data_IF_706467325587
#
_entry.id   IF_706467325587
#
_cell.length_a   1.000
_cell.length_b   1.000
_cell.length_c   1.000
_cell.angle_alpha   90.00
_cell.angle_beta   90.00
_cell.angle_gamma   90.00
#
_symmetry.space_group_name_H-M   'P 1'
#
loop_
_entity.id
_entity.type
_entity.pdbx_description
1 polymer ?
#
# COMPACT_ATOMS: atom_id res chain seq x y z
N UNK A 1 -10.71 3.59 27.50
CA UNK A 1 -11.22 4.49 26.18
C UNK A 1 -12.56 3.79 26.07
N UNK A 2 -13.73 4.07 25.48
CA UNK A 2 -14.94 4.26 25.48
C UNK A 2 -14.63 3.15 24.47
N UNK A 3 -14.91 1.74 24.10
CA UNK A 3 -14.90 0.92 22.75
C UNK A 3 -15.77 1.26 21.77
N UNK A 4 -15.90 2.12 20.71
CA UNK A 4 -16.62 2.66 19.83
C UNK A 4 -16.71 1.28 18.99
N UNK A 5 -16.82 0.07 18.72
CA UNK A 5 -16.45 -1.00 18.04
C UNK A 5 -18.24 -0.87 16.94
N UNK A 6 -17.87 0.00 16.29
CA UNK A 6 -18.71 0.00 14.72
C UNK A 6 -17.80 -0.41 13.85
N UNK A 7 -18.07 -1.31 13.65
CA UNK A 7 -17.63 -1.78 12.41
C UNK A 7 -18.09 -1.05 10.91
N UNK A 8 -17.21 0.36 10.65
CA UNK A 8 -17.35 1.26 9.63
C UNK A 8 -16.81 0.55 8.48
N UNK A 9 -17.72 -0.08 7.69
CA UNK A 9 -17.24 -0.72 6.14
C UNK A 9 -16.49 0.90 5.65
N UNK A 10 -15.23 0.62 4.97
CA UNK A 10 -15.28 2.04 3.92
C UNK A 10 -15.71 2.32 3.16
N UNK A 11 -16.29 1.32 1.96
CA UNK A 11 -16.79 1.23 1.19
C UNK A 11 -18.09 1.91 0.88
N UNK A 12 -18.59 1.69 2.16
CA UNK A 12 -20.14 2.10 2.93
C UNK A 12 -19.39 3.83 3.22
N UNK A 13 -18.68 3.79 3.63
CA UNK A 13 -18.27 5.41 4.38
C UNK A 13 -17.97 5.91 2.98
N UNK A 14 -17.29 5.47 1.50
CA UNK A 14 -16.81 5.93 0.70
C UNK A 14 -18.01 6.37 -0.46
N UNK A 15 -19.18 5.98 -0.42
CA UNK A 15 -20.51 5.59 -0.92
C UNK A 15 -21.06 6.83 -0.20
N UNK A 16 -21.03 7.28 1.09
CA UNK A 16 -22.12 8.44 1.71
C UNK A 16 -21.17 9.54 1.95
N UNK A 17 -19.70 9.36 1.52
CA UNK A 17 -19.13 11.13 0.62
C UNK A 17 -19.92 10.91 -0.69
N UNK A 18 -19.24 10.11 -1.46
CA UNK A 18 -20.20 10.19 -2.57
C UNK A 18 -21.75 10.59 -2.95
N UNK A 19 -22.52 10.54 -2.37
CA UNK A 19 -24.09 10.54 -2.33
C UNK A 19 -24.43 12.05 -1.51
N UNK A 20 -23.05 12.18 -0.56
CA UNK A 20 -23.31 13.65 0.42
C UNK A 20 -22.68 15.03 -0.20
N UNK A 21 -21.89 14.44 -1.00
CA UNK A 21 -21.16 15.10 -2.33
C UNK A 21 -22.21 15.62 -3.14
N UNK A 22 -22.85 14.84 -4.17
CA UNK A 22 -24.38 14.56 -4.74
C UNK A 22 -25.48 15.79 -4.25
N UNK A 23 -25.59 15.15 -3.14
CA UNK A 23 -26.72 16.01 -2.36
C UNK A 23 -26.24 17.92 -2.00
N UNK A 24 -24.82 17.86 -2.14
CA UNK A 24 -24.37 19.35 -1.91
C UNK A 24 -24.19 19.58 -3.09
N UNK A 25 -23.98 19.30 -4.56
CA UNK A 25 -24.16 19.94 -5.37
C UNK A 25 -25.36 19.84 -6.21
N UNK A 26 -27.01 19.22 -5.86
CA UNK A 26 -28.22 19.01 -5.67
C UNK A 26 -28.84 20.70 -5.25
N UNK A 27 -28.22 21.08 -4.03
CA UNK A 27 -28.65 21.72 -3.30
C UNK A 27 -27.69 23.07 -4.11
N UNK A 28 -26.55 22.90 -4.38
CA UNK A 28 -26.15 23.74 -5.29
C UNK A 28 -26.51 24.58 -6.56
N UNK A 29 -27.17 23.78 -7.45
CA UNK A 29 -28.05 24.03 -8.49
C UNK A 29 -29.24 24.47 -8.60
N UNK A 30 -27.98 26.21 -8.65
CA UNK A 30 -29.21 27.62 -9.13
C UNK A 30 -30.29 27.27 -10.06
N UNK A 31 -30.55 26.30 -10.57
CA UNK A 31 -32.34 25.97 -11.18
C UNK A 31 -33.43 25.69 -10.03
N UNK A 32 -32.51 24.89 -9.04
CA UNK A 32 -33.71 24.36 -7.67
C UNK A 32 -33.58 25.75 -6.48
N UNK A 33 -32.78 26.72 -6.67
CA UNK A 33 -32.70 27.54 -5.69
C UNK A 33 -33.14 29.15 -6.71
N UNK A 34 -33.88 29.20 -7.51
CA UNK A 34 -33.79 29.96 -8.36
C UNK A 34 -33.01 31.34 -8.13
N UNK A 35 -31.68 30.84 -8.31
CA UNK A 35 -30.49 31.85 -8.49
C UNK A 35 -30.41 32.52 -9.90
N UNK A 36 -31.31 33.83 -10.20
CA UNK A 36 -32.00 34.13 -11.08
C UNK A 36 -33.45 34.94 -10.40
N UNK A 37 -33.49 36.03 -9.57
CA UNK A 37 -34.17 36.65 -9.27
C UNK A 37 -35.73 36.76 -10.30
N UNK A 38 -37.00 35.68 -10.02
CA UNK A 38 -37.51 35.73 -10.87
C UNK A 38 -38.11 37.11 -11.09
N UNK A 39 -38.34 37.92 -12.44
CA UNK A 39 -38.87 39.58 -12.07
C UNK A 39 -39.98 39.69 -12.05
N UNK A 40 -40.89 40.70 -12.05
CA UNK A 40 -42.02 41.59 -11.32
C UNK A 40 -42.83 40.79 -12.49
N UNK A 41 -42.11 40.31 -13.95
CA UNK A 41 -43.39 39.92 -15.27
C UNK A 41 -43.20 38.56 -14.89
N UNK A 42 -42.44 37.87 -14.68
CA UNK A 42 -42.51 36.24 -14.35
C UNK A 42 -43.52 35.88 -13.10
N UNK A 43 -43.53 36.45 -12.37
CA UNK A 43 -44.25 36.10 -10.84
C UNK A 43 -45.74 36.95 -10.64
N UNK A 44 -45.86 38.27 -11.17
CA UNK A 44 -46.95 39.13 -11.07
C UNK A 44 -47.16 39.88 -9.45
N UNK A 45 -47.97 39.74 -8.70
CA UNK A 45 -47.93 40.16 -7.25
C UNK A 45 -47.62 39.17 -6.93
N UNK A 46 -47.35 37.67 -6.49
CA UNK A 46 -46.28 37.28 -5.97
C UNK A 46 -45.33 36.95 -5.58
N UNK A 47 -44.32 38.08 -6.80
CA UNK A 47 -43.03 38.42 -6.88
C UNK A 47 -42.60 39.05 -5.67
N UNK A 48 -43.29 40.08 -4.60
CA UNK A 48 -42.31 40.46 -3.04
C UNK A 48 -42.23 39.12 -2.34
N UNK A 49 -43.24 38.37 -2.12
CA UNK A 49 -43.48 37.21 -1.57
C UNK A 49 -42.57 35.87 -1.49
N UNK A 50 -41.99 35.91 -2.87
CA UNK A 50 -41.56 34.94 -3.33
C UNK A 50 -39.72 35.40 -3.43
N UNK A 51 -39.38 36.77 -3.78
CA UNK A 51 -38.00 37.13 -3.45
C UNK A 51 -37.62 37.24 -2.12
N UNK A 52 -38.61 37.60 -1.07
CA UNK A 52 -38.45 37.17 0.04
C UNK A 52 -38.81 36.28 1.22
N UNK A 53 -38.64 35.08 0.57
CA UNK A 53 -38.77 33.94 0.64
C UNK A 53 -37.05 33.16 0.17
N UNK A 54 -36.61 33.68 -0.67
CA UNK A 54 -35.49 33.37 -1.46
C UNK A 54 -34.65 34.32 -0.63
N UNK A 55 -34.33 35.16 -0.43
CA UNK A 55 -33.47 35.76 0.35
C UNK A 55 -33.61 35.86 2.05
N UNK A 56 -34.36 34.91 2.60
CA UNK A 56 -34.47 34.67 4.39
C UNK A 56 -34.08 33.14 4.20
N UNK A 57 -33.74 32.62 2.67
CA UNK A 57 -33.66 31.13 2.84
C UNK A 57 -32.38 30.91 2.45
N UNK A 58 -31.54 31.83 1.35
CA UNK A 58 -30.33 31.83 0.88
C UNK A 58 -29.20 31.74 1.91
N UNK A 59 -29.01 32.20 2.83
CA UNK A 59 -28.36 32.04 4.13
C UNK A 59 -27.91 30.22 4.22
N UNK A 60 -29.35 30.23 5.01
CA UNK A 60 -29.21 28.59 5.64
C UNK A 60 -29.21 27.38 4.57
N UNK A 61 -29.01 27.91 3.00
CA UNK A 61 -29.11 27.10 2.24
C UNK A 61 -27.31 26.66 1.74
N UNK A 62 -26.64 28.11 2.28
CA UNK A 62 -25.20 28.19 2.01
C UNK A 62 -24.66 27.41 3.03
N UNK A 63 -25.42 27.61 4.27
CA UNK A 63 -24.99 26.72 5.16
C UNK A 63 -24.65 25.29 5.55
N UNK A 64 -26.43 24.70 5.06
CA UNK A 64 -26.08 23.47 4.13
C UNK A 64 -25.43 22.94 3.76
N UNK A 65 -24.77 23.35 2.39
CA UNK A 65 -24.04 23.13 1.74
C UNK A 65 -22.53 22.82 2.34
N UNK A 66 -21.95 23.89 3.28
CA UNK A 66 -20.91 23.62 3.70
C UNK A 66 -20.52 22.32 4.91
N UNK A 67 -22.09 22.20 5.33
CA UNK A 67 -22.03 21.21 6.33
C UNK A 67 -22.19 19.55 5.62
N UNK A 68 -23.20 19.95 4.72
CA UNK A 68 -22.97 18.77 3.34
C UNK A 68 -21.60 18.14 3.00
N UNK A 69 -20.51 19.46 2.51
CA UNK A 69 -19.09 19.38 1.95
C UNK A 69 -18.09 19.08 3.27
N UNK A 70 -18.38 19.10 4.67
CA UNK A 70 -17.80 18.92 5.60
C UNK A 70 -17.32 17.60 6.12
N UNK A 71 -19.21 17.20 6.04
CA UNK A 71 -19.60 16.12 6.19
C UNK A 71 -18.79 14.96 5.07
N UNK A 72 -19.39 15.28 3.60
CA UNK A 72 -18.47 14.37 2.60
C UNK A 72 -16.47 13.79 3.09
N UNK A 73 -16.02 15.26 3.05
CA UNK A 73 -14.93 15.02 3.23
C UNK A 73 -14.51 14.69 4.42
N UNK A 74 -15.16 14.31 5.76
CA UNK A 74 -14.86 13.57 6.97
C UNK A 74 -15.35 12.09 6.71
N UNK A 75 -15.98 11.81 5.88
CA UNK A 75 -16.30 10.58 5.29
C UNK A 75 -15.14 9.89 4.74
N UNK A 76 -14.90 10.41 3.64
CA UNK A 76 -13.92 10.17 2.43
C UNK A 76 -12.52 9.99 3.65
N UNK A 77 -12.17 11.09 4.75
CA UNK A 77 -11.26 11.47 4.98
C UNK A 77 -10.87 9.84 6.05
N UNK A 78 -12.06 9.34 6.69
CA UNK A 78 -12.01 7.97 7.16
C UNK A 78 -11.66 6.86 6.62
N UNK A 79 -12.67 7.20 5.69
CA UNK A 79 -12.96 5.66 4.48
C UNK A 79 -11.45 5.82 4.21
N UNK A 80 -10.85 6.21 3.43
CA UNK A 80 -9.04 6.63 3.11
C UNK A 80 -8.29 6.02 4.08
N UNK A 81 -8.84 6.33 5.38
CA UNK A 81 -7.52 5.77 6.61
C UNK A 81 -7.60 4.25 6.82
N UNK A 82 -9.27 4.01 6.71
CA UNK A 82 -9.26 2.69 7.35
C UNK A 82 -8.69 1.82 5.95
N UNK A 83 -9.31 2.17 5.03
CA UNK A 83 -8.58 1.42 3.40
C UNK A 83 -7.10 1.68 3.52
N UNK A 84 -6.61 2.71 3.47
CA UNK A 84 -4.67 2.33 3.28
C UNK A 84 -4.32 1.68 4.70
N UNK A 85 -5.03 1.92 6.05
CA UNK A 85 -4.49 0.80 6.70
C UNK A 85 -4.20 -0.96 6.66
N UNK A 86 -5.57 -1.16 6.08
CA UNK A 86 -5.86 -2.28 5.85
C UNK A 86 -5.07 -2.91 4.13
N UNK A 87 -5.03 -1.90 3.60
CA UNK A 87 -3.96 -2.36 2.38
C UNK A 87 -2.76 -2.03 2.66
N UNK A 88 -2.06 -1.68 3.73
CA UNK A 88 -0.85 -1.72 3.64
C UNK A 88 -0.05 -3.05 4.37
N UNK A 89 -1.70 -3.69 5.59
CA UNK A 89 -0.98 -5.20 5.63
C UNK A 89 -0.94 -5.67 4.55
N UNK A 90 -2.10 -5.98 3.49
CA UNK A 90 -2.76 -6.68 2.68
C UNK A 90 -1.49 -6.50 1.39
N UNK A 91 -0.80 -5.56 1.41
CA UNK A 91 0.42 -5.66 0.42
C UNK A 91 1.47 -5.97 0.98
N UNK A 92 2.31 -6.10 2.28
CA UNK A 92 3.44 -6.82 3.02
C UNK A 92 2.62 -8.50 3.23
N UNK A 93 1.40 -8.41 2.75
CA UNK A 93 1.22 -10.06 2.73
C UNK A 93 1.28 -10.53 1.57
N UNK A 94 0.94 -9.93 0.64
CA UNK A 94 1.55 -10.35 -1.01
C UNK A 94 2.57 -10.14 -1.42
N UNK A 95 3.34 -9.43 -1.36
CA UNK A 95 4.64 -9.58 -1.36
C UNK A 95 5.56 -10.75 -0.36
N UNK A 96 5.34 -11.26 1.36
CA UNK A 96 5.40 -12.32 1.67
C UNK A 96 4.76 -13.50 0.79
N UNK A 97 3.94 -13.30 0.29
CA UNK A 97 3.28 -14.50 -0.43
C UNK A 97 3.92 -15.30 -1.65
N UNK A 98 4.10 -13.80 -2.65
CA UNK A 98 5.46 -13.97 -3.73
C UNK A 98 6.84 -14.91 -3.25
N UNK A 99 6.52 -13.97 -1.87
CA UNK A 99 8.73 -14.69 -1.93
C UNK A 99 8.45 -16.24 -1.68
N UNK A 100 7.16 -16.77 -0.78
CA UNK A 100 6.95 -18.07 -0.40
C UNK A 100 7.19 -18.92 -2.32
N UNK A 101 6.32 -18.03 -3.11
CA UNK A 101 6.74 -18.93 -4.03
C UNK A 101 7.66 -18.99 -5.09
N UNK A 102 8.77 -17.96 -5.28
CA UNK A 102 9.90 -17.86 -5.41
C UNK A 102 10.71 -18.59 -4.34
N UNK A 103 10.90 -18.96 -3.47
CA UNK A 103 11.35 -19.82 -2.62
C UNK A 103 11.30 -21.60 -2.78
N UNK A 104 9.91 -21.99 -3.44
CA UNK A 104 9.56 -22.93 -3.30
C UNK A 104 10.29 -23.21 -4.71
N UNK A 105 10.04 -22.05 -6.05
CA UNK A 105 10.58 -22.79 -7.14
C UNK A 105 12.06 -22.28 -7.13
N UNK A 106 12.67 -21.85 -6.30
CA UNK A 106 14.42 -22.04 -6.17
C UNK A 106 14.46 -23.06 -5.52
N UNK A 107 13.69 -23.47 -4.93
CA UNK A 107 13.92 -25.14 -4.10
C UNK A 107 13.60 -26.05 -5.12
N UNK A 108 13.36 -26.46 -6.32
CA UNK A 108 13.02 -27.22 -7.37
C UNK A 108 14.39 -26.59 -8.54
N UNK A 109 14.45 -25.82 -8.38
CA UNK A 109 15.40 -25.17 -9.60
C UNK A 109 16.80 -25.90 -9.23
N UNK A 110 17.07 -25.53 -7.64
CA UNK A 110 18.11 -26.17 -7.01
C UNK A 110 18.25 -27.51 -7.45
N UNK A 111 17.30 -27.87 -6.90
CA UNK A 111 17.36 -29.93 -6.96
C UNK A 111 17.28 -30.42 -8.15
N UNK A 112 16.78 -29.64 -9.38
CA UNK A 112 16.91 -30.03 -10.25
C UNK A 112 18.18 -29.95 -11.32
N UNK A 113 19.08 -28.63 -10.87
CA UNK A 113 20.15 -28.34 -11.49
C UNK A 113 21.37 -29.41 -10.97
N UNK A 114 21.25 -29.68 -9.61
CA UNK A 114 21.82 -30.53 -9.13
C UNK A 114 22.06 -31.90 -9.63
N UNK A 115 20.82 -32.74 -9.43
CA UNK A 115 20.61 -33.66 -10.47
C UNK A 115 20.62 -33.64 -11.74
N UNK A 116 20.86 -32.60 -12.38
CA UNK A 116 21.10 -32.31 -13.91
C UNK A 116 22.83 -32.59 -13.70
N UNK A 117 23.44 -31.90 -13.22
CA UNK A 117 24.80 -32.28 -12.65
C UNK A 117 25.38 -33.55 -12.65
N UNK A 118 24.88 -34.13 -11.15
CA UNK A 118 24.89 -35.67 -11.50
C UNK A 118 24.60 -36.94 -12.71
N UNK A 119 23.75 -36.24 -13.23
CA UNK A 119 23.50 -37.70 -14.74
C UNK A 119 24.47 -37.18 -15.76
N UNK A 120 25.77 -35.75 -15.58
CA UNK A 120 26.49 -35.57 -16.69
C UNK A 120 27.54 -36.33 -15.76
N UNK A 121 27.54 -36.65 -14.22
CA UNK A 121 29.02 -37.65 -13.75
C UNK A 121 28.94 -39.29 -13.35
N UNK A 122 29.84 -39.57 -13.86
CA UNK A 122 30.01 -40.92 -13.41
C UNK A 122 31.56 -41.13 -12.43
N UNK A 123 31.56 -42.09 -11.52
CA UNK A 123 32.71 -42.31 -10.64
C UNK A 123 32.92 -44.23 -11.20
N UNK A 124 34.51 -44.54 -11.27
CA UNK A 124 34.80 -45.47 -10.98
C UNK A 124 35.00 -45.96 -9.73
N UNK A 125 34.11 -47.49 -9.60
CA UNK A 125 34.31 -48.26 -8.72
C UNK A 125 34.84 -49.62 -8.84
N UNK A 126 35.45 -50.29 -8.20
CA UNK A 126 35.97 -51.58 -8.13
C UNK A 126 34.72 -52.45 -8.10
N UNK A 127 34.82 -53.57 -8.77
CA UNK A 127 33.35 -54.97 -9.39
C UNK A 127 34.15 -55.73 -9.34
N UNK A 128 33.32 -56.95 -8.85
CA UNK A 128 33.96 -58.49 -8.92
C UNK A 128 33.18 -59.20 -10.30
N UNK A 129 33.50 -60.12 -10.86
CA UNK A 129 33.17 -60.99 -11.74
C UNK A 129 32.44 -62.17 -11.09
N UNK A 130 31.70 -62.90 -11.98
CA UNK A 130 30.75 -64.13 -11.17
C UNK A 130 32.19 -65.40 -10.94
N UNK A 131 32.99 -65.17 -11.09
CA UNK A 131 34.37 -65.86 -10.99
C UNK A 131 35.51 -65.03 -9.39
N UNK A 132 34.94 -63.79 -9.37
CA UNK A 132 36.21 -63.32 -8.44
C UNK A 132 36.84 -62.53 -8.48
N UNK A 133 37.14 -62.15 -9.67
CA UNK A 133 37.80 -61.21 -10.63
C UNK A 133 37.65 -59.90 -10.09
N UNK A 134 38.52 -59.32 -9.94
CA UNK A 134 38.30 -57.37 -10.00
C UNK A 134 38.35 -56.99 -11.06
N UNK A 135 37.86 -55.66 -11.23
CA UNK A 135 37.58 -54.77 -12.61
C UNK A 135 36.77 -53.81 -12.30
N UNK A 136 37.41 -52.77 -13.08
CA UNK A 136 37.46 -51.35 -12.81
C UNK A 136 35.49 -51.03 -13.87
N UNK A 137 34.91 -50.62 -13.45
CA UNK A 137 33.12 -50.03 -13.62
C UNK A 137 32.62 -48.40 -13.64
N UNK A 138 32.57 -48.11 -13.94
CA UNK A 138 32.02 -46.81 -14.47
C UNK A 138 30.39 -46.32 -14.13
N UNK A 139 30.50 -46.37 -12.81
CA UNK A 139 28.95 -46.16 -12.44
C UNK A 139 28.45 -44.34 -12.10
N UNK A 140 27.02 -44.38 -13.22
CA UNK A 140 26.58 -42.87 -13.15
C UNK A 140 26.08 -42.70 -11.88
N UNK A 141 25.79 -41.73 -11.35
CA UNK A 141 25.60 -40.79 -10.25
C UNK A 141 24.18 -40.71 -10.14
N UNK A 142 23.63 -40.61 -11.18
CA UNK A 142 22.21 -40.42 -11.65
C UNK A 142 21.86 -40.76 -12.88
N UNK A 143 20.48 -41.38 -12.69
CA UNK A 143 19.83 -42.48 -14.12
C UNK A 143 18.97 -40.92 -14.32
N UNK A 144 19.17 -40.49 -15.52
CA UNK A 144 18.35 -39.79 -16.36
C UNK A 144 17.12 -39.75 -16.97
N UNK A 145 16.74 -41.37 -16.57
CA UNK A 145 15.02 -41.47 -16.60
C UNK A 145 14.58 -42.55 -15.49
N UNK A 146 14.98 -42.30 -14.42
CA UNK A 146 14.46 -42.74 -12.99
C UNK A 146 13.13 -42.05 -12.56
N UNK A 147 12.08 -42.87 -12.35
CA UNK A 147 11.29 -42.54 -12.29
C UNK A 147 10.74 -41.36 -11.17
N UNK A 148 12.00 -41.55 -10.24
CA UNK A 148 11.68 -40.31 -9.47
C UNK A 148 12.64 -39.14 -9.80
N UNK A 149 13.30 -38.76 -10.94
CA UNK A 149 13.97 -36.99 -11.75
C UNK A 149 13.00 -36.10 -11.00
N UNK A 150 13.96 -35.26 -10.97
CA UNK A 150 13.16 -34.07 -10.46
C UNK A 150 12.71 -33.24 -11.59
N UNK A 151 11.36 -32.78 -11.29
CA UNK A 151 11.08 -32.64 -12.92
C UNK A 151 11.48 -30.92 -13.01
N UNK A 152 11.95 -30.51 -14.31
CA UNK A 152 11.75 -29.25 -14.55
C UNK A 152 11.44 -28.02 -13.60
N UNK A 153 11.75 -26.94 -13.14
CA UNK A 153 11.32 -26.13 -11.91
C UNK A 153 9.83 -25.12 -12.98
N UNK A 154 9.98 -25.16 -13.82
CA UNK A 154 9.43 -24.25 -14.54
C UNK A 154 10.01 -23.04 -14.73
N UNK A 155 8.81 -21.56 -15.12
CA UNK A 155 9.19 -20.58 -14.93
C UNK A 155 8.91 -19.64 -13.66
N UNK A 156 10.35 -18.92 -13.58
CA UNK A 156 10.35 -18.13 -11.71
C UNK A 156 9.12 -17.19 -11.94
N UNK A 157 8.43 -17.49 -10.76
CA UNK A 157 7.16 -16.65 -10.22
C UNK A 157 7.51 -15.29 -9.86
N UNK A 158 7.05 -14.34 -10.50
CA UNK A 158 7.47 -12.80 -10.52
C UNK A 158 6.66 -11.91 -9.80
N UNK A 159 5.60 -12.29 -10.07
CA UNK A 159 4.12 -11.79 -9.93
C UNK A 159 3.32 -12.60 -8.76
N UNK A 160 2.63 -11.87 -7.89
CA UNK A 160 1.36 -12.75 -6.86
C UNK A 160 0.53 -11.81 -7.55
N UNK A 161 -0.80 -12.26 -7.77
CA UNK A 161 -1.60 -11.48 -8.12
C UNK A 161 -2.94 -12.73 -7.96
N UNK A 162 -3.91 -11.54 -6.58
CA UNK A 162 -4.99 -12.09 -6.63
C UNK A 162 -6.42 -11.51 -7.03
N UNK A 163 -7.46 -11.79 -6.97
CA UNK A 163 -8.66 -11.29 -7.27
C UNK A 163 -9.65 -11.80 -6.48
N UNK A 164 -10.21 -11.33 -5.08
CA UNK A 164 -11.44 -11.90 -4.34
C UNK A 164 -12.65 -11.56 -5.40
N UNK A 165 -13.41 -12.81 -6.34
CA UNK A 165 -14.69 -12.35 -6.43
C UNK A 165 -15.66 -13.44 -5.76
N UNK A 166 -16.70 -12.64 -5.38
CA UNK A 166 -17.70 -12.64 -3.95
C UNK A 166 -18.94 -13.54 -5.25
N UNK A 167 -18.97 -13.68 -6.21
CA UNK A 167 -19.60 -13.88 -7.48
C UNK A 167 -21.04 -13.36 -7.30
N UNK A 168 -20.73 -11.88 -6.79
CA UNK A 168 -22.12 -11.18 -7.27
C UNK A 168 -21.29 -9.93 -7.62
N UNK A 169 -20.27 -9.98 -8.16
CA UNK A 169 -19.08 -9.46 -9.01
C UNK A 169 -18.77 -8.01 -9.05
N UNK A 170 -19.74 -7.77 -7.85
CA UNK A 170 -19.80 -5.73 -7.27
C UNK A 170 -18.28 -5.29 -5.89
N UNK A 171 -17.90 -6.52 -5.66
CA UNK A 171 -16.76 -6.50 -4.48
C UNK A 171 -15.88 -7.51 -4.86
N UNK A 172 -14.77 -6.85 -6.05
CA UNK A 172 -13.48 -7.20 -7.04
C UNK A 172 -12.41 -6.44 -6.24
N UNK A 173 -12.04 -6.71 -5.07
CA UNK A 173 -10.91 -6.36 -4.29
C UNK A 173 -9.53 -7.41 -4.96
N UNK A 174 -8.67 -6.67 -5.70
CA UNK A 174 -7.51 -6.87 -6.18
C UNK A 174 -6.14 -6.43 -5.16
N UNK A 175 -5.10 -7.35 -5.60
CA UNK A 175 -4.17 -7.83 -4.67
C UNK A 175 -3.53 -8.07 -5.89
N UNK A 176 -2.07 -7.08 -5.58
CA UNK A 176 -0.88 -7.55 -6.44
C UNK A 176 0.33 -7.05 -6.44
N UNK A 177 1.36 -8.23 -5.87
CA UNK A 177 2.63 -7.75 -5.52
C UNK A 177 3.68 -8.54 -6.56
N UNK A 178 5.00 -7.50 -7.13
CA UNK A 178 5.87 -7.97 -7.77
C UNK A 178 7.21 -7.73 -7.18
N UNK A 179 7.79 -9.29 -7.27
CA UNK A 179 9.35 -8.75 -6.72
C UNK A 179 10.25 -9.33 -7.20
N UNK A 180 11.38 -8.34 -7.44
CA UNK A 180 12.94 -8.28 -7.92
C UNK A 180 13.55 -8.92 -7.47
N UNK A 181 14.48 -9.41 -8.32
CA UNK A 181 16.16 -10.22 -7.59
C UNK A 181 16.91 -10.11 -8.36
N UNK A 182 17.86 -9.81 -7.73
CA UNK A 182 19.17 -9.72 -8.69
C UNK A 182 19.89 -11.74 -8.58
N UNK A 183 21.15 -11.31 -9.34
CA UNK A 183 21.37 -12.52 -9.69
C UNK A 183 21.81 -13.47 -8.41
N UNK A 184 22.36 -12.76 -7.25
CA UNK A 184 22.39 -14.65 -6.24
C UNK A 184 20.99 -14.35 -5.60
N UNK A 185 19.92 -13.91 -6.20
CA UNK A 185 18.74 -14.30 -5.34
C UNK A 185 18.13 -13.37 -4.49
N UNK A 186 19.04 -11.98 -4.00
CA UNK A 186 18.77 -11.03 -2.89
C UNK A 186 17.21 -10.13 -3.90
N UNK A 187 16.34 -10.29 -2.71
CA UNK A 187 15.32 -8.82 -3.41
C UNK A 187 16.20 -7.29 -3.28
N UNK A 188 15.71 -7.07 -4.78
CA UNK A 188 16.35 -5.70 -5.32
C UNK A 188 15.08 -4.56 -5.26
N UNK A 189 13.73 -5.14 -5.39
CA UNK A 189 12.54 -4.39 -5.54
C UNK A 189 11.48 -4.87 -5.35
N UNK A 190 10.14 -4.21 -4.47
CA UNK A 190 9.39 -4.62 -4.43
C UNK A 190 7.94 -3.51 -4.99
N UNK A 191 6.54 -4.15 -5.67
CA UNK A 191 5.66 -3.41 -6.17
C UNK A 191 4.24 -4.05 -5.75
N UNK A 192 3.68 -3.39 -5.08
CA UNK A 192 2.39 -3.59 -4.55
C UNK A 192 1.14 -2.75 -4.80
N UNK A 193 0.19 -3.72 -5.01
CA UNK A 193 -1.29 -2.61 -5.40
C UNK A 193 -2.32 -3.39 -4.75
N UNK A 194 -3.24 -2.46 -3.81
CA UNK A 194 -4.42 -2.90 -3.36
C UNK A 194 -5.24 -2.13 -4.24
N UNK A 195 -6.46 -2.17 -4.97
CA UNK A 195 -7.78 -1.75 -4.71
C UNK A 195 -9.11 -2.23 -4.45
N UNK A 196 -10.05 -1.56 -4.17
CA UNK A 196 -11.22 -2.04 -4.04
C UNK A 196 -12.35 -2.14 -4.48
N UNK A 197 -11.30 -2.43 -6.36
CA UNK A 197 -12.47 -2.84 -7.78
C UNK A 197 -12.80 -1.60 -7.83
N UNK A 198 -14.52 -1.56 -7.94
CA UNK A 198 -15.33 -0.23 -8.21
C UNK A 198 -15.72 1.06 -7.32
N UNK A 199 -15.06 0.68 -5.99
CA UNK A 199 -14.84 1.64 -4.94
C UNK A 199 -14.20 2.80 -5.25
N UNK A 200 -12.87 2.66 -6.15
CA UNK A 200 -11.94 3.83 -6.68
C UNK A 200 -11.68 4.18 -5.31
N UNK A 201 -11.06 3.44 -4.57
CA UNK A 201 -9.63 3.44 -3.05
C UNK A 201 -8.71 2.59 -4.09
N UNK A 202 -7.90 3.11 -3.68
CA UNK A 202 -6.71 2.48 -4.57
C UNK A 202 -5.20 2.73 -3.56
N UNK A 203 -4.21 1.84 -3.10
CA UNK A 203 -3.15 2.10 -2.41
C UNK A 203 -1.94 1.55 -3.40
N UNK A 204 -1.16 2.17 -3.31
CA UNK A 204 0.35 1.50 -3.87
C UNK A 204 1.63 1.92 -3.09
N UNK A 205 2.31 0.89 -3.20
CA UNK A 205 3.80 1.01 -2.45
C UNK A 205 4.91 0.07 -3.48
N UNK A 206 5.73 1.00 -3.61
CA UNK A 206 7.10 0.65 -3.95
C UNK A 206 8.39 0.39 -2.91
N UNK A 207 9.40 -0.65 -3.17
CA UNK A 207 10.44 -0.24 -2.17
C UNK A 207 11.15 -0.68 -2.81
N UNK A 208 12.32 -0.12 -3.22
CA UNK A 208 13.52 -0.16 -3.44
C UNK A 208 14.42 -0.72 -2.69
N UNK A 209 15.48 -1.57 -2.84
CA UNK A 209 16.55 -2.65 -1.32
C UNK A 209 18.14 -1.71 -2.25
N UNK A 210 18.42 -1.30 -1.22
CA UNK A 210 20.06 -0.76 -1.24
C UNK A 210 20.97 -2.08 -0.48
N UNK A 211 22.26 -1.55 -0.11
CA UNK A 211 23.26 -2.25 0.57
C UNK A 211 22.71 -1.29 2.04
N UNK A 212 23.14 -1.95 2.50
CA UNK A 212 23.31 -2.33 4.32
C UNK A 212 22.20 -2.31 4.96
N UNK A 213 20.93 -2.40 4.54
CA UNK A 213 19.69 -2.41 4.88
C UNK A 213 19.17 -1.10 4.21
N UNK A 214 19.56 -0.48 3.63
CA UNK A 214 19.05 0.90 3.01
C UNK A 214 17.73 0.53 1.89
N UNK A 215 16.80 1.25 2.24
CA UNK A 215 15.93 1.38 0.99
C UNK A 215 15.17 2.33 1.20
N UNK A 216 14.05 2.86 -0.26
CA UNK A 216 13.29 3.96 -0.09
C UNK A 216 12.23 3.17 -0.74
N UNK A 217 11.14 3.60 0.38
CA UNK A 217 9.90 3.08 0.09
C UNK A 217 9.06 4.00 -0.66
N UNK A 218 8.50 4.22 -1.48
CA UNK A 218 7.27 5.41 -2.13
C UNK A 218 5.95 4.80 -2.03
N UNK A 219 5.10 5.49 -0.65
CA UNK A 219 3.92 4.63 -0.74
C UNK A 219 2.76 5.86 -1.53
N UNK A 220 1.67 5.94 -2.81
CA UNK A 220 0.95 6.56 -3.15
C UNK A 220 -0.60 6.61 -2.86
N UNK A 221 -1.36 7.17 -1.55
CA UNK A 221 -2.39 7.05 -1.28
C UNK A 221 -3.47 7.35 -2.10
N UNK A 222 -5.01 6.94 -1.43
CA UNK A 222 -6.24 7.31 -2.46
C UNK A 222 -6.18 8.33 -2.77
N UNK A 223 -5.91 9.63 -1.93
CA UNK A 223 -6.08 10.71 -2.20
C UNK A 223 -4.87 11.54 -3.39
N UNK A 224 -4.35 10.58 -3.74
CA UNK A 224 -2.90 10.67 -4.63
C UNK A 224 -1.73 11.52 -3.70
N UNK A 225 -1.83 11.85 -2.47
CA UNK A 225 -0.76 12.21 -2.02
C UNK A 225 0.06 11.22 -1.75
N UNK A 226 1.40 11.22 -1.38
CA UNK A 226 2.88 10.97 -1.31
C UNK A 226 3.09 10.55 -0.01
N UNK A 227 3.76 9.25 0.21
CA UNK A 227 4.49 9.55 1.87
C UNK A 227 5.83 8.11 1.08
N UNK A 228 6.96 9.45 1.39
CA UNK A 228 8.17 8.54 0.74
C UNK A 228 8.98 8.45 1.93
N UNK A 229 9.54 7.15 2.33
CA UNK A 229 9.97 6.46 3.32
C UNK A 229 11.93 6.35 3.19
N UNK A 230 12.89 7.08 3.34
CA UNK A 230 13.91 6.61 2.79
C UNK A 230 14.97 6.12 4.36
N UNK A 231 15.54 4.97 4.17
CA UNK A 231 15.99 4.53 5.26
C UNK A 231 17.97 4.09 4.33
N UNK A 232 18.91 4.76 5.27
CA UNK A 232 20.01 4.64 4.56
C UNK A 232 21.11 4.53 5.72
N UNK A 233 21.26 2.94 5.53
CA UNK A 233 22.15 2.25 6.11
C UNK A 233 23.97 2.33 5.91
N UNK A 234 24.92 2.54 7.24
CA UNK A 234 25.83 2.36 7.39
C UNK A 234 26.26 1.21 7.51
N UNK A 235 27.99 1.01 7.36
CA UNK A 235 28.52 -0.10 7.54
C UNK A 235 29.01 -1.16 8.84
N UNK A 236 28.44 0.12 9.67
CA UNK A 236 29.15 -0.02 11.37
C UNK A 236 27.62 0.02 11.62
N UNK A 237 26.55 -0.62 10.95
CA UNK A 237 25.25 -0.76 11.65
C UNK A 237 24.47 0.47 12.45
N UNK A 238 24.59 1.72 11.70
CA UNK A 238 23.72 2.65 12.30
C UNK A 238 23.48 3.37 10.86
N UNK A 239 22.36 4.42 11.01
CA UNK A 239 21.89 4.75 9.68
C UNK A 239 20.92 5.99 10.33
N UNK A 240 20.28 6.32 9.07
CA UNK A 240 19.10 7.65 9.36
C UNK A 240 17.92 6.93 9.02
N UNK A 241 16.78 7.48 8.84
CA UNK A 241 15.57 7.48 8.31
C UNK A 241 15.14 8.60 8.11
N UNK A 242 14.45 8.96 7.03
CA UNK A 242 13.65 10.50 6.59
C UNK A 242 12.24 10.47 5.99
N UNK A 243 11.42 10.30 6.74
CA UNK A 243 9.81 10.35 5.79
C UNK A 243 9.69 11.89 5.38
N UNK A 244 9.38 12.00 4.08
CA UNK A 244 8.54 12.90 3.27
C UNK A 244 6.84 12.75 3.08
N UNK A 245 5.99 13.52 3.09
CA UNK A 245 5.02 13.18 3.05
C UNK A 245 4.38 14.38 1.98
N UNK A 246 4.05 14.48 0.77
CA UNK A 246 3.32 15.43 -0.07
C UNK A 246 2.05 15.06 -0.42
N UNK A 247 1.51 16.57 -0.75
CA UNK A 247 0.03 16.46 -1.14
C UNK A 247 -0.11 16.03 -2.16
N UNK A 248 -1.27 15.91 -2.99
CA UNK A 248 -1.73 15.20 -4.17
C UNK A 248 -1.45 16.25 -5.82
N UNK A 249 -0.69 17.77 -4.78
CA UNK A 249 -0.08 18.58 -6.13
C UNK A 249 1.25 18.28 -6.11
N UNK A 250 1.69 17.74 -4.73
CA UNK A 250 3.56 17.12 -4.95
C UNK A 250 4.05 17.93 -4.27
N UNK A 251 3.11 19.17 -3.27
CA UNK A 251 3.56 20.15 -2.06
C UNK A 251 4.27 19.30 -1.01
N UNK A 252 5.46 19.54 -0.27
CA UNK A 252 5.76 18.68 0.91
C UNK A 252 5.07 19.59 1.88
N UNK A 253 3.83 18.33 2.60
CA UNK A 253 3.47 19.02 4.09
C UNK A 253 3.94 18.54 4.84
N UNK A 254 4.99 17.61 5.23
CA UNK A 254 5.64 17.42 6.67
C UNK A 254 7.09 16.63 6.60
N UNK A 255 8.03 16.75 7.14
CA UNK A 255 8.85 15.89 6.75
C UNK A 255 9.45 15.62 8.69
N UNK A 256 10.26 14.18 8.47
CA UNK A 256 10.27 14.16 10.00
C UNK A 256 11.79 12.82 9.50
N UNK A 257 12.77 13.10 10.50
CA UNK A 257 14.09 12.70 10.13
C UNK A 257 14.57 12.03 11.75
N UNK A 258 15.00 10.54 11.28
CA UNK A 258 15.42 9.60 12.76
C UNK A 258 17.05 9.50 12.55
N UNK A 259 17.49 9.19 13.82
CA UNK A 259 19.19 8.05 13.68
C UNK A 259 18.92 6.63 14.40
N UNK A 260 19.57 6.28 14.10
CA UNK A 260 18.84 4.56 14.27
C UNK A 260 20.81 3.81 14.26
N UNK A 261 20.16 2.78 14.88
CA UNK A 261 21.14 2.01 14.58
C UNK A 261 20.59 0.37 15.57
N UNK A 262 21.58 -0.98 14.58
CA UNK A 262 20.77 -2.11 14.32
C UNK A 262 20.64 -2.18 12.68
N UNK A 263 21.11 -1.39 12.19
CA UNK A 263 20.42 -1.62 10.67
C UNK A 263 21.65 -2.66 9.97
N UNK A 264 21.13 -3.73 9.92
CA UNK A 264 22.12 -5.16 9.32
C UNK A 264 22.56 -5.76 10.38
N UNK A 265 22.53 -6.78 10.35
CA UNK A 265 22.04 -8.01 11.85
C UNK A 265 21.28 -8.84 12.08
N UNK A 266 21.24 -9.80 12.93
CA UNK A 266 20.37 -10.94 13.16
C UNK A 266 19.09 -10.21 13.68
N UNK A 267 19.27 -8.88 14.17
CA UNK A 267 18.04 -8.07 14.63
C UNK A 267 17.32 -7.46 13.63
N UNK A 268 15.96 -7.87 13.76
CA UNK A 268 15.27 -6.84 12.18
C UNK A 268 14.91 -5.18 13.01
N UNK A 269 15.05 -5.35 14.04
CA UNK A 269 14.03 -4.29 14.63
C UNK A 269 14.96 -2.93 15.24
N UNK A 270 15.29 -2.12 14.02
CA UNK A 270 15.81 -1.29 13.91
C UNK A 270 15.48 0.33 15.24
N UNK A 271 16.68 0.29 16.14
CA UNK A 271 16.09 2.12 17.19
C UNK A 271 16.27 3.02 16.57
N UNK A 272 15.26 3.81 15.74
CA UNK A 272 14.86 5.06 15.72
C UNK A 272 15.12 6.14 16.76
N UNK A 273 15.82 6.82 17.09
CA UNK A 273 15.32 8.54 17.55
C UNK A 273 14.99 9.51 16.95
N UNK A 274 14.26 10.03 17.12
CA UNK A 274 13.53 11.30 16.89
C UNK A 274 15.04 12.28 16.59
N UNK A 275 15.45 13.12 15.32
CA UNK A 275 16.29 14.02 15.35
C UNK A 275 15.42 15.29 15.53
N UNK A 276 13.63 15.64 15.74
CA UNK A 276 13.52 17.18 15.77
C UNK A 276 13.83 17.33 17.07
N UNK A 277 14.05 19.08 17.00
CA UNK A 277 14.54 19.20 18.73
C UNK A 277 13.07 19.38 19.12
N UNK A 278 11.86 19.94 18.07
CA UNK A 278 10.34 19.84 18.91
C UNK A 278 9.59 18.95 19.80
N UNK A 279 9.53 18.09 20.27
CA UNK A 279 8.52 16.95 21.05
C UNK A 279 7.22 17.18 20.77
N UNK A 280 6.84 18.58 20.56
CA UNK A 280 5.30 18.06 19.71
C UNK A 280 4.46 18.80 18.99
N UNK A 281 5.63 19.21 17.93
CA UNK A 281 5.43 19.40 16.80
C UNK A 281 4.80 18.03 16.24
N UNK A 282 3.51 17.88 16.09
CA UNK A 282 2.85 16.82 15.76
C UNK A 282 2.56 16.85 14.28
N UNK A 283 2.55 17.82 13.31
CA UNK A 283 2.43 18.47 11.97
C UNK A 283 3.22 19.20 11.16
N UNK A 284 4.05 18.98 11.75
CA UNK A 284 5.69 19.76 10.90
C UNK A 284 5.46 20.56 10.21
N UNK A 285 4.79 21.41 10.65
CA UNK A 285 4.76 23.16 9.55
C UNK A 285 5.47 24.10 10.52
N UNK A 286 5.83 23.47 11.23
CA UNK A 286 7.42 24.49 12.01
C UNK A 286 6.40 25.88 12.72
N UNK A 287 5.38 25.91 12.98
CA UNK A 287 4.28 26.94 13.82
C UNK A 287 4.52 26.41 15.25
N UNK A 288 4.37 27.08 16.34
CA UNK A 288 4.00 26.87 17.41
C UNK A 288 2.53 26.83 17.88
N UNK A 289 1.86 25.96 18.05
CA UNK A 289 0.52 25.60 17.90
C UNK A 289 0.27 26.69 19.31
N UNK A 290 0.23 27.62 19.35
CA UNK A 290 -0.37 29.07 19.95
C UNK A 290 -1.64 29.49 19.17
N UNK A 291 -2.89 29.17 19.84
CA UNK A 291 -3.89 30.20 20.38
C UNK A 291 -5.65 29.67 18.97
N UNK A 292 -5.21 28.69 18.09
CA UNK A 292 -6.05 29.13 17.22
C UNK A 292 -6.74 28.00 16.88
N UNK A 293 -8.21 27.57 17.52
CA UNK A 293 -8.93 26.53 16.97
C UNK A 293 -9.21 26.30 15.54
N UNK A 294 -8.67 25.41 14.97
CA UNK A 294 -8.87 24.83 13.25
C UNK A 294 -8.02 23.45 13.30
N UNK A 295 -8.84 22.35 12.59
CA UNK A 295 -8.51 21.47 12.32
C UNK A 295 -6.78 20.98 12.78
N UNK A 296 -6.84 19.75 14.03
CA UNK A 296 -6.22 19.09 14.56
C UNK A 296 -6.51 17.60 13.39
N UNK A 297 -6.00 17.39 12.27
CA UNK A 297 -6.07 16.30 11.98
C UNK A 297 -4.09 16.10 11.40
N UNK A 298 -3.65 15.77 12.56
CA UNK A 298 -1.95 15.38 12.50
C UNK A 298 -1.98 13.93 11.72
N UNK A 299 -0.94 14.14 10.87
CA UNK A 299 -0.54 12.59 9.73
C UNK A 299 0.44 11.92 10.67
N UNK A 300 0.27 11.19 11.53
CA UNK A 300 1.71 10.67 12.20
C UNK A 300 1.43 9.16 12.53
N UNK A 301 0.32 8.23 11.88
CA UNK A 301 0.08 6.97 12.50
C UNK A 301 0.05 6.03 11.28
N UNK A 302 0.99 5.66 10.34
CA UNK A 302 0.95 4.69 9.47
C UNK A 302 2.39 3.90 10.13
N UNK A 303 2.16 2.93 10.96
CA UNK A 303 3.12 2.12 11.51
C UNK A 303 3.41 1.41 9.95
N UNK A 304 4.49 1.52 9.60
CA UNK A 304 4.88 0.26 8.43
C UNK A 304 5.88 -0.31 9.48
N UNK A 305 5.94 -1.72 9.98
CA UNK A 305 6.51 -2.25 10.84
C UNK A 305 6.97 -3.36 9.78
N UNK A 306 8.46 -2.56 9.55
CA UNK A 306 9.48 -3.44 9.15
C UNK A 306 10.49 -2.85 9.70
#
# INVERSE_FOLDING_TARGET
>A
MPDFDVAFDYELLNTLAKDTDRLHDQLGDGRLLGRGFYDSAALGAGFKAVNHFFFQWGGPFANAQDLLKSLSETYRFVAQRMFEQDAGYAASAAVQAQGFMHSNWKMKKDSYDAWKDLTGQSITVHAWDDKGHEYLKEQKLADPNAPDAPPPPGYEPTLYDYIHDDGEGTDNVHHSAQVTYDSDGKVTSTDSTVDDGDGGLKYHEHTDYGANGSYTTTITHTDGSKTVIEVHGNENGTGTRNITNTDKDGKTTDTSSWSGTGLGGDHPDPKWTNNDPDATDTDGDGKDDKDDGGTKNSNTGVGSTF
#
